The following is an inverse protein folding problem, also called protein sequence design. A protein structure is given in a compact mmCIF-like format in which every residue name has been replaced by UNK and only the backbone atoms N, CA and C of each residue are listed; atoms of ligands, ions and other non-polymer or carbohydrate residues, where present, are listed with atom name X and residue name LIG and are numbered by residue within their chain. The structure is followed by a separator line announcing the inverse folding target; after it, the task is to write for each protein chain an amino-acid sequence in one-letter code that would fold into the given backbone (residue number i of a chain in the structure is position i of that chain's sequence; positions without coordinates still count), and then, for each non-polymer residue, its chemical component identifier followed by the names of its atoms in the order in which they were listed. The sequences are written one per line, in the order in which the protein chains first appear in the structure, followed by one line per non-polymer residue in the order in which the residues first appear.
data_IF_123372337355
#
_entry.id   IF_123372337355
#
_cell.length_a   1.000
_cell.length_b   1.000
_cell.length_c   1.000
_cell.angle_alpha   90.00
_cell.angle_beta   90.00
_cell.angle_gamma   90.00
#
_symmetry.space_group_name_H-M   'P 1'
#
loop_
_entity.id
_entity.type
_entity.pdbx_description
1 polymer ?
#
# COMPACT_ATOMS: atom_id res chain seq x y z
N UNK A 1 7.66 -9.17 17.44
CA UNK A 1 7.41 -7.25 17.92
C UNK A 1 6.02 -7.46 18.69
N UNK A 2 5.12 -8.47 17.91
CA UNK A 2 3.31 -8.20 17.68
C UNK A 2 3.26 -8.90 18.98
N UNK A 3 3.83 -9.44 19.70
CA UNK A 3 3.42 -10.07 21.39
C UNK A 3 3.62 -8.99 22.29
N UNK A 4 3.34 -7.62 21.74
CA UNK A 4 3.37 -6.47 22.31
C UNK A 4 2.05 -5.93 21.73
N UNK A 5 0.79 -5.23 22.46
CA UNK A 5 0.44 -4.54 22.05
C UNK A 5 0.44 -3.05 21.42
N UNK A 6 1.17 -2.41 21.61
CA UNK A 6 1.88 -0.93 21.76
C UNK A 6 2.97 -1.35 20.23
N UNK A 7 3.18 -2.49 19.36
CA UNK A 7 3.49 -2.35 18.03
C UNK A 7 2.96 -2.11 17.31
N UNK A 8 1.35 -2.73 17.61
CA UNK A 8 0.16 -1.78 16.44
C UNK A 8 -0.68 -0.92 16.92
N UNK A 9 -0.43 -0.67 18.14
CA UNK A 9 -1.04 0.08 19.28
C UNK A 9 -2.85 -0.23 19.17
N UNK A 10 -2.71 -1.52 19.18
CA UNK A 10 -4.19 -2.03 19.13
C UNK A 10 -3.95 -3.69 19.11
N UNK A 11 -4.82 -4.65 19.45
CA UNK A 11 -5.05 -5.57 19.62
C UNK A 11 -6.09 -6.55 20.24
N UNK A 12 -5.95 -7.84 20.37
CA UNK A 12 -7.21 -8.90 20.99
C UNK A 12 -6.81 -9.19 22.39
N UNK A 13 -7.16 -9.45 23.25
CA UNK A 13 -6.87 -10.27 24.54
C UNK A 13 -7.11 -11.57 24.22
N UNK A 14 -7.06 -12.55 25.70
CA UNK A 14 -7.31 -13.94 25.40
C UNK A 14 -8.93 -14.45 25.32
N UNK A 15 -9.91 -13.27 25.55
CA UNK A 15 -10.80 -13.39 25.75
C UNK A 15 -11.93 -13.26 24.58
N UNK A 16 -10.82 -12.58 23.14
CA UNK A 16 -11.30 -12.29 22.19
C UNK A 16 -11.84 -10.84 21.88
N UNK A 17 -11.80 -9.99 23.34
CA UNK A 17 -11.91 -8.62 23.19
C UNK A 17 -11.06 -7.63 22.65
N UNK A 18 -11.36 -6.38 22.35
CA UNK A 18 -10.69 -5.59 21.35
C UNK A 18 -9.48 -4.92 22.36
N UNK A 19 -8.56 -4.52 22.20
CA UNK A 19 -7.74 -4.03 22.89
C UNK A 19 -7.14 -3.02 22.45
N UNK A 20 -6.49 -1.34 22.93
CA UNK A 20 -6.07 -0.31 22.65
C UNK A 20 -4.76 -0.46 23.22
N UNK A 21 -3.53 -0.26 22.71
CA UNK A 21 -2.51 0.25 23.58
C UNK A 21 -2.90 1.63 23.93
N UNK A 22 -2.06 2.01 25.40
CA UNK A 22 -2.44 3.78 26.04
C UNK A 22 -0.77 3.83 25.14
N UNK A 23 -0.85 5.67 25.17
CA UNK A 23 -0.07 6.21 24.06
C UNK A 23 1.13 6.28 25.02
N UNK A 24 1.18 6.58 26.25
CA UNK A 24 2.45 6.86 27.09
C UNK A 24 3.20 5.16 26.67
N UNK A 25 2.63 4.11 27.03
CA UNK A 25 3.16 2.72 27.16
C UNK A 25 3.50 2.47 25.38
N UNK A 26 3.04 3.09 24.62
CA UNK A 26 3.62 3.14 22.92
C UNK A 26 4.69 3.88 22.86
N UNK A 27 5.05 5.09 23.44
CA UNK A 27 5.69 5.88 23.49
C UNK A 27 7.07 5.15 24.23
N UNK A 28 6.79 4.41 25.45
CA UNK A 28 7.73 3.82 26.71
C UNK A 28 8.52 2.92 25.71
N UNK A 29 7.71 2.02 25.01
CA UNK A 29 7.67 0.94 23.83
C UNK A 29 8.58 1.01 22.94
N UNK A 30 8.39 1.68 21.68
CA UNK A 30 9.24 2.75 20.88
C UNK A 30 10.54 3.12 21.81
N UNK A 31 10.54 3.59 22.58
CA UNK A 31 11.80 4.46 23.32
C UNK A 31 12.63 3.62 23.69
N UNK A 32 12.27 2.00 24.26
CA UNK A 32 13.01 0.84 24.37
C UNK A 32 13.49 0.51 23.53
N UNK A 33 13.40 0.69 22.16
CA UNK A 33 14.34 0.17 21.16
C UNK A 33 15.44 0.93 20.90
N UNK A 34 15.36 1.96 21.18
CA UNK A 34 16.54 3.17 21.07
C UNK A 34 17.81 2.79 22.13
N UNK A 35 17.28 1.75 23.28
CA UNK A 35 18.07 1.23 23.98
C UNK A 35 19.09 -0.81 23.66
N UNK A 36 18.82 -0.76 22.88
CA UNK A 36 19.17 -2.20 21.82
C UNK A 36 20.44 -1.83 20.66
N UNK A 37 20.41 -0.77 20.21
CA UNK A 37 21.25 -0.35 19.46
C UNK A 37 21.96 1.09 19.23
N UNK A 38 22.70 1.67 18.31
CA UNK A 38 22.72 3.01 17.94
C UNK A 38 22.34 3.65 16.96
N UNK A 39 22.41 2.93 15.78
CA UNK A 39 21.31 2.88 14.64
C UNK A 39 20.41 2.11 14.45
N UNK A 40 19.42 2.92 13.61
CA UNK A 40 18.06 2.26 13.25
C UNK A 40 18.17 1.83 11.86
N UNK A 41 17.94 0.83 11.45
CA UNK A 41 18.04 0.22 10.04
C UNK A 41 16.63 -0.67 9.63
N UNK A 42 15.76 -0.27 8.82
CA UNK A 42 14.43 -1.05 8.29
C UNK A 42 15.07 -1.45 7.11
N UNK A 43 14.87 -2.23 6.98
CA UNK A 43 14.94 -3.67 5.80
C UNK A 43 13.48 -4.21 5.65
N UNK A 44 12.20 -3.60 5.92
CA UNK A 44 11.07 -4.31 6.12
C UNK A 44 9.93 -3.62 5.23
N UNK A 45 10.30 -3.08 3.71
CA UNK A 45 9.58 -2.69 2.99
C UNK A 45 7.51 -2.99 3.09
N UNK A 46 7.45 -4.56 3.14
CA UNK A 46 5.97 -4.45 3.20
C UNK A 46 5.30 -4.23 4.48
N UNK A 47 6.17 -3.46 5.58
CA UNK A 47 5.43 -2.90 6.67
C UNK A 47 5.82 -1.96 6.31
N UNK A 48 6.38 -1.00 5.47
CA UNK A 48 6.16 0.58 6.10
C UNK A 48 5.26 1.22 5.50
N UNK A 49 4.53 0.71 5.36
CA UNK A 49 2.65 1.54 4.97
C UNK A 49 2.13 1.79 6.44
N UNK A 50 2.85 0.99 7.52
CA UNK A 50 2.28 0.92 9.28
C UNK A 50 2.77 1.76 9.83
N UNK A 51 2.58 2.58 10.32
CA UNK A 51 2.45 3.78 11.44
C UNK A 51 2.95 2.86 12.93
N UNK A 52 3.21 1.59 13.17
CA UNK A 52 3.78 0.57 13.90
C UNK A 52 5.25 1.22 14.90
N UNK A 53 5.37 0.72 15.91
CA UNK A 53 6.24 0.80 16.81
C UNK A 53 7.71 0.37 15.98
N UNK A 54 7.90 -0.65 15.59
CA UNK A 54 9.01 -1.34 14.85
C UNK A 54 9.58 -0.27 13.45
N UNK A 55 8.90 0.53 13.03
CA UNK A 55 9.09 0.97 11.75
C UNK A 55 9.14 2.66 12.02
N UNK A 56 8.84 3.34 12.77
CA UNK A 56 9.31 4.43 13.74
C UNK A 56 10.99 5.26 14.09
N UNK A 57 11.11 4.46 14.42
CA UNK A 57 13.16 4.74 14.58
C UNK A 57 12.83 5.71 15.80
N UNK A 58 11.63 5.45 16.48
CA UNK A 58 12.20 6.83 17.66
C UNK A 58 13.10 7.23 18.34
N UNK A 59 13.74 7.74 18.80
CA UNK A 59 14.70 8.13 19.80
C UNK A 59 16.22 7.47 19.33
N UNK A 60 16.32 7.26 17.87
CA UNK A 60 17.84 6.88 17.31
C UNK A 60 17.97 8.23 16.63
N UNK A 61 19.43 8.74 16.52
CA UNK A 61 19.93 9.61 15.88
C UNK A 61 20.19 9.14 14.73
N UNK A 62 20.40 8.38 13.70
CA UNK A 62 21.07 7.93 12.81
C UNK A 62 19.82 7.13 12.47
N UNK A 63 19.21 7.32 11.18
CA UNK A 63 18.11 5.95 10.21
C UNK A 63 18.12 6.02 9.02
N UNK A 64 18.52 4.54 8.79
CA UNK A 64 18.74 4.56 7.21
C UNK A 64 17.78 3.65 7.06
N UNK A 65 17.51 2.80 5.83
CA UNK A 65 17.49 1.89 5.29
C UNK A 65 18.20 0.27 5.14
N UNK A 66 17.78 -0.41 5.04
CA UNK A 66 18.87 -1.64 4.58
C UNK A 66 19.02 -1.47 3.01
N UNK A 67 19.46 -2.58 2.97
CA UNK A 67 19.48 -3.26 1.39
C UNK A 67 18.37 -3.46 0.47
N UNK A 68 16.99 -4.25 0.91
CA UNK A 68 16.03 -4.35 0.51
C UNK A 68 15.01 -3.26 0.09
N UNK A 69 15.25 -2.26 1.34
CA UNK A 69 14.13 -1.49 1.10
C UNK A 69 14.83 -0.13 0.42
N UNK A 70 16.33 0.18 0.39
CA UNK A 70 16.57 0.86 -0.87
C UNK A 70 16.69 0.34 -2.00
N UNK A 71 16.58 -0.89 -2.15
CA UNK A 71 16.57 -1.63 -3.47
C UNK A 71 14.99 -1.12 -4.27
N UNK A 72 13.95 -1.08 -3.19
CA UNK A 72 12.18 -1.02 -3.19
C UNK A 72 12.11 0.56 -3.67
N UNK A 73 12.52 1.29 -2.69
CA UNK A 73 12.69 2.61 -3.14
C UNK A 73 13.08 3.62 -4.67
N UNK A 74 14.30 2.86 -5.02
CA UNK A 74 15.31 3.30 -6.15
C UNK A 74 14.03 2.77 -7.35
N UNK A 75 13.77 1.73 -7.26
CA UNK A 75 12.88 1.03 -8.20
C UNK A 75 11.71 1.92 -8.15
N UNK A 76 10.95 2.26 -6.91
CA UNK A 76 10.00 3.25 -6.94
C UNK A 76 10.03 4.55 -7.76
N UNK A 77 10.85 5.22 -7.05
CA UNK A 77 11.71 6.28 -7.61
C UNK A 77 12.21 6.65 -9.15
N UNK A 78 12.27 5.61 -9.83
CA UNK A 78 12.25 5.26 -11.11
C UNK A 78 10.87 5.49 -12.34
N UNK A 79 10.23 4.92 -11.00
CA UNK A 79 9.03 5.08 -11.67
C UNK A 79 8.17 6.42 -11.71
N UNK A 80 8.12 7.14 -10.10
CA UNK A 80 7.47 8.48 -9.85
C UNK A 80 7.83 9.33 -9.91
N UNK A 81 9.49 9.86 -10.03
CA UNK A 81 10.22 11.44 -9.91
C UNK A 81 10.56 11.45 -11.20
N UNK A 82 11.47 10.87 -11.99
CA UNK A 82 11.81 10.62 -13.16
C UNK A 82 11.77 9.80 -13.88
N UNK A 83 10.44 9.02 -14.57
CA UNK A 83 10.40 7.82 -15.09
C UNK A 83 11.11 7.86 -16.39
N UNK A 84 11.69 6.92 -17.07
CA UNK A 84 12.12 7.18 -18.45
C UNK A 84 11.11 6.83 -18.85
N UNK A 85 10.99 7.44 -20.41
CA UNK A 85 9.42 7.47 -21.55
C UNK A 85 10.07 6.98 -22.46
N UNK A 86 8.50 6.02 -23.20
CA UNK A 86 7.37 6.24 -22.22
C UNK A 86 7.07 5.11 -21.09
N UNK A 87 6.07 5.79 -20.26
CA UNK A 87 5.64 4.85 -18.89
C UNK A 87 4.65 4.02 -19.13
N UNK A 88 4.46 2.84 -19.16
CA UNK A 88 3.54 1.77 -19.08
C UNK A 88 3.00 1.12 -17.97
N UNK A 89 1.76 1.63 -17.40
CA UNK A 89 1.47 0.97 -16.39
C UNK A 89 0.28 -0.24 -16.98
N UNK A 90 0.53 -1.76 -16.47
CA UNK A 90 -0.12 -2.48 -16.22
C UNK A 90 -0.78 -2.66 -14.73
N UNK A 91 -2.31 -2.80 -15.21
CA UNK A 91 -3.15 -3.19 -14.52
C UNK A 91 -4.11 -3.99 -14.24
N UNK A 92 -4.39 -4.84 -13.57
CA UNK A 92 -5.02 -6.16 -13.39
C UNK A 92 -5.78 -6.01 -12.06
N UNK A 93 -6.95 -7.11 -11.93
CA UNK A 93 -7.34 -7.31 -10.61
C UNK A 93 -8.88 -7.81 -11.28
N UNK A 94 -9.42 -8.53 -10.05
CA UNK A 94 -11.05 -8.93 -9.80
C UNK A 94 -11.95 -7.74 -10.65
N UNK A 95 -11.83 -6.66 -9.41
CA UNK A 95 -12.86 -5.59 -9.44
C UNK A 95 -11.92 -3.67 -9.96
N UNK A 96 -12.81 -3.41 -10.37
CA UNK A 96 -12.00 -2.24 -10.42
C UNK A 96 -12.47 -1.18 -9.17
N UNK A 97 -13.11 -1.36 -8.24
CA UNK A 97 -13.43 -0.73 -7.17
C UNK A 97 -12.49 -0.34 -6.49
N UNK A 98 -11.76 -1.67 -5.93
CA UNK A 98 -10.24 -1.73 -5.06
C UNK A 98 -9.11 -0.67 -5.57
N UNK A 99 -9.64 -0.50 -7.32
CA UNK A 99 -8.07 -0.13 -7.71
C UNK A 99 -8.31 1.43 -8.35
N UNK A 100 -9.63 1.91 -7.76
CA UNK A 100 -10.12 3.24 -8.59
C UNK A 100 -9.00 4.46 -7.92
N UNK A 101 -9.04 4.34 -6.73
CA UNK A 101 -7.48 5.28 -6.19
C UNK A 101 -6.46 5.08 -7.34
N UNK A 102 -6.29 4.05 -7.38
CA UNK A 102 -4.57 3.43 -7.96
C UNK A 102 -4.48 4.07 -9.29
N UNK A 103 -5.91 3.94 -9.95
CA UNK A 103 -6.14 4.47 -11.43
C UNK A 103 -6.14 5.69 -11.56
N UNK A 104 -6.70 6.50 -10.54
CA UNK A 104 -6.74 7.97 -10.71
C UNK A 104 -5.43 8.65 -10.10
N UNK A 105 -4.65 7.98 -9.46
CA UNK A 105 -3.22 8.47 -9.11
C UNK A 105 -2.16 8.37 -10.18
N UNK A 106 -2.38 7.04 -11.24
CA UNK A 106 -1.59 6.64 -12.36
C UNK A 106 -1.88 7.45 -13.81
N UNK A 107 -3.08 7.51 -13.68
CA UNK A 107 -3.23 8.49 -15.25
C UNK A 107 -2.59 9.68 -15.42
N UNK A 108 -2.56 10.53 -14.73
CA UNK A 108 -1.46 11.85 -14.96
C UNK A 108 0.03 11.67 -15.06
N UNK A 109 0.06 10.26 -14.55
CA UNK A 109 2.06 9.67 -14.52
C UNK A 109 2.21 8.97 -15.65
N UNK A 110 1.47 8.48 -16.57
CA UNK A 110 1.72 7.31 -17.40
C UNK A 110 1.38 7.42 -18.61
N UNK A 111 2.64 7.27 -19.71
CA UNK A 111 1.87 7.63 -21.48
C UNK A 111 0.72 6.64 -21.81
N UNK A 112 0.75 5.26 -20.87
CA UNK A 112 -0.07 4.37 -21.28
C UNK A 112 -0.17 3.14 -20.62
N UNK A 113 -1.92 3.11 -20.59
CA UNK A 113 -2.18 2.38 -19.71
C UNK A 113 -2.87 0.99 -20.15
N UNK A 114 -2.65 -0.05 -19.58
CA UNK A 114 -3.22 -1.46 -20.39
C UNK A 114 -4.36 -1.75 -19.05
N UNK A 115 -5.46 -2.41 -18.98
CA UNK A 115 -6.43 -2.83 -17.92
C UNK A 115 -6.60 -4.35 -18.22
N UNK A 116 -6.20 -4.88 -17.35
CA UNK A 116 -6.84 -6.40 -17.77
C UNK A 116 -6.88 -7.46 -16.82
N UNK A 117 -7.26 -8.83 -16.67
CA UNK A 117 -7.87 -9.38 -15.58
C UNK A 117 -9.69 -9.28 -15.68
N UNK A 118 -10.32 -9.25 -14.43
CA UNK A 118 -11.56 -9.62 -14.48
C UNK A 118 -11.99 -8.02 -14.39
N UNK A 119 -11.49 -7.36 -14.28
CA UNK A 119 -11.93 -5.85 -14.07
C UNK A 119 -12.32 -4.97 -15.65
N UNK A 120 -11.39 -6.09 -16.52
CA UNK A 120 -11.70 -5.70 -17.80
C UNK A 120 -13.03 -5.32 -18.35
N UNK A 121 -13.43 -6.70 -17.80
CA UNK A 121 -15.18 -6.57 -18.58
C UNK A 121 -15.73 -5.76 -18.12
N UNK A 122 -15.72 -5.01 -17.01
CA UNK A 122 -16.32 -4.00 -16.04
C UNK A 122 -16.31 -2.47 -17.49
N UNK A 123 -14.80 -2.64 -18.16
CA UNK A 123 -14.76 -1.37 -18.87
C UNK A 123 -15.35 -1.69 -20.13
N UNK A 124 -14.95 -2.88 -20.82
CA UNK A 124 -15.89 -3.36 -22.33
C UNK A 124 -17.23 -3.24 -22.47
N UNK A 125 -17.84 -3.84 -21.08
CA UNK A 125 -19.51 -3.75 -21.31
C UNK A 125 -19.96 -1.79 -21.26
N UNK A 126 -19.10 -1.44 -20.43
CA UNK A 126 -19.28 0.43 -20.37
C UNK A 126 -19.02 0.59 -21.45
N UNK A 127 -18.06 0.63 -22.07
CA UNK A 127 -17.70 1.83 -23.01
C UNK A 127 -18.35 0.95 -24.57
N UNK A 128 -18.38 -0.18 -24.30
CA UNK A 128 -18.96 -0.85 -26.04
C UNK A 128 -19.59 -1.52 -26.25
N UNK A 129 -20.38 -2.04 -24.85
CA UNK A 129 -21.95 -2.63 -24.85
C UNK A 129 -21.33 -4.00 -25.09
N UNK A 130 -20.40 -4.48 -24.66
CA UNK A 130 -19.84 -5.91 -24.79
C UNK A 130 -20.80 -6.80 -23.81
N UNK A 131 -20.69 -8.08 -24.76
CA UNK A 131 -22.25 -9.11 -23.66
C UNK A 131 -20.50 -9.77 -22.92
N UNK A 132 -20.78 -10.35 -21.68
CA UNK A 132 -19.59 -10.65 -20.89
C UNK A 132 -20.11 -11.73 -20.33
N UNK A 133 -21.56 -12.52 -20.67
CA UNK A 133 -21.71 -13.58 -20.25
C UNK A 133 -21.89 -14.01 -18.69
N UNK A 134 -20.80 -14.78 -18.16
CA UNK A 134 -20.93 -15.01 -16.54
C UNK A 134 -19.39 -14.62 -16.43
N UNK A 135 -19.26 -13.34 -16.97
CA UNK A 135 -17.54 -12.60 -16.61
C UNK A 135 -18.13 -11.86 -15.22
N UNK A 136 -16.80 -11.71 -14.37
CA UNK A 136 -16.93 -11.07 -13.66
C UNK A 136 -17.76 -9.15 -13.76
N UNK A 137 -18.30 -8.79 -13.31
CA UNK A 137 -18.80 -7.49 -13.22
C UNK A 137 -18.82 -6.77 -11.55
N UNK A 138 -18.27 -5.41 -11.88
CA UNK A 138 -18.37 -4.75 -10.32
C UNK A 138 -19.12 -3.28 -11.36
N UNK A 139 -20.20 -4.02 -10.63
CA UNK A 139 -21.78 -2.63 -10.46
C UNK A 139 -21.20 -1.28 -10.01
N UNK A 140 -20.36 -1.19 -9.16
CA UNK A 140 -20.09 0.11 -8.62
C UNK A 140 -18.77 0.67 -8.70
N UNK A 141 -17.87 -0.33 -9.71
CA UNK A 141 -17.01 -0.05 -10.17
C UNK A 141 -17.61 0.34 -11.47
N UNK A 142 -18.46 0.58 -12.45
CA UNK A 142 -18.64 0.40 -13.64
C UNK A 142 -19.34 2.13 -13.51
N UNK A 143 -19.87 2.53 -12.73
CA UNK A 143 -20.32 4.19 -12.59
C UNK A 143 -19.23 5.09 -12.62
N UNK A 144 -17.68 4.80 -12.84
CA UNK A 144 -16.69 5.43 -12.28
C UNK A 144 -16.34 5.36 -13.48
N UNK A 145 -16.07 3.98 -14.62
CA UNK A 145 -15.76 3.88 -15.75
C UNK A 145 -15.51 4.83 -16.56
N UNK A 146 -16.88 5.87 -16.90
CA UNK A 146 -16.49 6.74 -17.74
C UNK A 146 -16.10 8.16 -16.96
N UNK A 147 -15.77 8.15 -16.13
CA UNK A 147 -14.77 9.37 -15.20
C UNK A 147 -13.17 9.23 -15.62
N UNK A 148 -13.01 8.03 -15.64
CA UNK A 148 -11.53 7.26 -16.03
C UNK A 148 -10.96 7.30 -17.88
N UNK A 149 -12.23 7.52 -18.20
CA UNK A 149 -11.74 7.49 -19.74
C UNK A 149 -11.77 9.32 -20.23
#
# INVERSE_FOLDING_TARGET
VRFHVEEEGKGVDKDGNKIKADAEAVKAFRSSFAKLGDVFCSDAFGTAHRAHSSMMGDNFSVKCSGFLVAKELNAFAKVLDNPAQPVLAILGGAKVSDKIQLIKNMIDKVDMMIVGGGMAFTFLKVLNGVDIGNSLFDEEGAKIVKEIM
#
